data_IF_778864676642
#
_entry.id   IF_778864676642
#
_cell.length_a   1.000
_cell.length_b   1.000
_cell.length_c   1.000
_cell.angle_alpha   90.00
_cell.angle_beta   90.00
_cell.angle_gamma   90.00
#
_symmetry.space_group_name_H-M   'P 1'
#
loop_
_entity.id
_entity.type
_entity.pdbx_description
1 polymer ?
#
# COMPACT_ATOMS: atom_id res chain seq x y z
N UNK A 1 -0.75 18.38 6.33
CA UNK A 1 -1.32 17.41 6.68
C UNK A 1 -2.80 16.86 7.13
N UNK A 2 -3.84 17.65 7.15
CA UNK A 2 -4.82 17.89 7.34
C UNK A 2 -5.73 17.14 5.77
N UNK A 3 -5.34 18.08 4.91
CA UNK A 3 -5.76 17.54 3.64
C UNK A 3 -5.55 16.34 2.90
N UNK A 4 -4.77 15.71 3.38
CA UNK A 4 -3.88 13.70 3.80
C UNK A 4 -5.88 13.49 3.83
N UNK A 5 -5.86 13.58 5.28
CA UNK A 5 -6.90 12.66 5.44
C UNK A 5 -8.84 12.24 4.92
N UNK A 6 -8.88 13.45 3.72
CA UNK A 6 -10.29 13.52 2.88
C UNK A 6 -9.57 12.40 1.90
N UNK A 7 -8.37 12.75 1.41
CA UNK A 7 -7.94 12.13 0.40
C UNK A 7 -7.34 10.40 0.55
N UNK A 8 -7.13 10.18 1.71
CA UNK A 8 -7.29 8.72 2.05
C UNK A 8 -8.70 8.21 2.11
N UNK A 9 -9.45 8.85 2.70
CA UNK A 9 -11.07 8.82 3.23
C UNK A 9 -11.59 8.48 1.30
N UNK A 10 -11.05 9.20 0.32
CA UNK A 10 -11.58 8.82 -0.46
C UNK A 10 -10.97 7.94 -1.46
N UNK A 11 -9.60 7.50 -0.97
CA UNK A 11 -8.97 6.64 -1.76
C UNK A 11 -9.75 4.98 -1.29
N UNK A 12 -9.85 4.80 0.40
CA UNK A 12 -10.24 3.91 0.77
C UNK A 12 -11.97 3.35 0.40
N UNK A 13 -12.76 4.59 0.33
CA UNK A 13 -13.99 4.38 -0.61
C UNK A 13 -13.98 3.69 -1.49
N UNK A 14 -13.24 4.14 -2.84
CA UNK A 14 -12.84 3.69 -3.84
C UNK A 14 -11.91 2.58 -3.58
N UNK A 15 -11.19 2.17 -3.19
CA UNK A 15 -11.20 0.57 -2.83
C UNK A 15 -12.05 -0.76 -2.43
N UNK A 16 -12.64 0.17 -1.74
CA UNK A 16 -13.68 -0.45 -1.18
C UNK A 16 -14.85 -0.90 -2.16
N UNK A 17 -15.08 0.08 -2.99
CA UNK A 17 -16.53 0.50 -4.18
C UNK A 17 -15.83 -1.21 -5.15
N UNK A 18 -14.56 -0.55 -5.57
CA UNK A 18 -14.02 -1.54 -6.68
C UNK A 18 -13.69 -2.98 -6.04
N UNK A 19 -13.64 -3.44 -4.79
CA UNK A 19 -13.95 -4.53 -4.26
C UNK A 19 -15.24 -5.47 -4.67
N UNK A 20 -16.33 -4.17 -4.00
CA UNK A 20 -17.41 -5.21 -4.14
C UNK A 20 -18.08 -5.10 -5.24
N UNK A 21 -17.35 -4.37 -6.25
CA UNK A 21 -18.14 -4.69 -7.75
C UNK A 21 -17.33 -5.77 -8.39
N UNK A 22 -16.33 -5.93 -8.15
CA UNK A 22 -15.22 -6.63 -8.67
C UNK A 22 -15.43 -8.35 -7.72
N UNK A 23 -16.19 -8.52 -6.50
CA UNK A 23 -16.66 -9.49 -6.24
C UNK A 23 -17.85 -9.87 -6.72
N UNK A 24 -18.86 -8.82 -7.13
CA UNK A 24 -20.10 -8.60 -7.75
C UNK A 24 -19.33 -9.61 -9.34
N UNK A 25 -18.67 -9.21 -9.87
CA UNK A 25 -18.82 -9.31 -11.27
C UNK A 25 -17.68 -10.41 -11.05
N UNK A 26 -17.49 -11.15 -10.50
CA UNK A 26 -16.84 -12.56 -10.16
C UNK A 26 -15.46 -12.07 -10.53
N UNK A 27 -14.47 -11.41 -10.09
CA UNK A 27 -13.02 -10.78 -10.32
C UNK A 27 -12.16 -12.28 -9.67
N UNK A 28 -12.36 -12.32 -8.68
CA UNK A 28 -11.74 -13.96 -7.90
C UNK A 28 -10.11 -13.59 -7.81
N UNK A 29 -9.26 -14.42 -8.11
CA UNK A 29 -7.80 -13.89 -7.42
C UNK A 29 -6.48 -12.89 -8.07
N UNK A 30 -7.33 -13.06 -9.42
CA UNK A 30 -6.10 -11.16 -10.05
C UNK A 30 -6.77 -10.21 -10.00
N UNK A 31 -8.09 -10.26 -9.08
CA UNK A 31 -8.88 -8.83 -8.52
C UNK A 31 -8.18 -8.46 -7.70
N UNK A 32 -8.24 -9.73 -6.35
CA UNK A 32 -7.37 -9.56 -5.11
C UNK A 32 -6.39 -9.15 -5.55
N UNK A 33 -5.61 -9.94 -6.19
CA UNK A 33 -4.09 -9.19 -6.45
C UNK A 33 -3.87 -7.87 -6.81
N UNK A 34 -4.41 -7.51 -7.74
CA UNK A 34 -4.48 -6.33 -8.44
C UNK A 34 -4.87 -5.31 -7.45
N UNK A 35 -5.71 -5.14 -6.37
CA UNK A 35 -6.36 -4.40 -5.03
C UNK A 35 -4.95 -4.49 -4.29
N UNK A 36 -5.19 -5.38 -3.76
CA UNK A 36 -3.42 -6.21 -2.58
C UNK A 36 -2.52 -5.04 -3.43
N UNK A 37 -1.61 -5.36 -4.26
CA UNK A 37 -0.87 -4.81 -4.93
C UNK A 37 -0.85 -3.33 -4.61
N UNK A 38 -2.10 -2.88 -5.26
CA UNK A 38 -2.42 -1.35 -5.22
C UNK A 38 -2.23 -0.83 -4.24
N UNK A 39 -2.87 -1.65 -2.78
CA UNK A 39 -2.78 -0.95 -1.14
C UNK A 39 -1.09 -0.64 -0.99
N UNK A 40 -0.11 -1.78 -1.05
CA UNK A 40 0.72 -1.97 -0.92
C UNK A 40 1.68 -1.28 -1.93
N UNK A 41 1.11 -0.76 -2.89
CA UNK A 41 1.91 0.21 -3.70
C UNK A 41 1.71 1.83 -3.28
N UNK A 42 1.00 2.12 -2.63
CA UNK A 42 0.01 3.38 -1.95
C UNK A 42 1.01 3.52 -0.67
N UNK A 43 0.66 2.21 0.09
CA UNK A 43 1.66 2.18 1.02
C UNK A 43 3.10 2.61 1.27
N UNK A 44 3.69 1.88 0.63
CA UNK A 44 4.84 1.75 -0.03
C UNK A 44 5.12 3.58 -0.49
N UNK A 45 4.87 4.09 -0.98
CA UNK A 45 4.43 5.62 -1.48
C UNK A 45 4.49 6.78 -0.38
N UNK A 46 3.27 6.27 0.72
CA UNK A 46 3.42 7.15 1.28
C UNK A 46 4.63 6.91 2.32
N UNK A 47 4.95 5.82 2.50
CA UNK A 47 6.35 5.51 3.41
C UNK A 47 7.29 6.11 2.71
N UNK A 48 7.66 5.97 1.53
CA UNK A 48 8.85 6.87 1.14
C UNK A 48 9.01 8.32 0.83
N UNK A 49 7.98 8.91 0.99
CA UNK A 49 7.17 10.29 1.07
C UNK A 49 8.07 10.79 2.26
N UNK A 50 7.11 10.26 3.23
CA UNK A 50 7.35 10.55 4.50
C UNK A 50 8.85 10.62 5.17
N UNK A 51 8.97 9.36 4.58
CA UNK A 51 10.78 9.52 5.04
C UNK A 51 11.75 10.38 4.30
N UNK A 52 11.55 10.40 2.69
CA UNK A 52 12.02 12.19 2.13
C UNK A 52 12.10 12.96 2.64
N UNK A 53 10.61 13.45 3.11
CA UNK A 53 10.84 14.51 3.83
C UNK A 53 10.98 14.97 4.93
N UNK A 54 11.52 13.79 6.04
CA UNK A 54 12.29 13.81 7.12
C UNK A 54 13.36 13.86 7.04
N UNK A 55 14.05 13.42 6.27
CA UNK A 55 15.03 13.46 5.64
C UNK A 55 15.66 14.75 5.26
N UNK A 56 14.99 15.85 4.57
CA UNK A 56 14.64 16.53 4.16
C UNK A 56 14.84 17.81 5.69
N UNK A 57 14.25 17.36 6.38
CA UNK A 57 13.87 17.96 7.88
C UNK A 57 15.09 18.05 8.71
N UNK A 58 15.73 17.02 8.34
CA UNK A 58 16.62 16.42 9.17
C UNK A 58 17.94 15.64 9.18
N UNK A 59 18.77 16.33 8.16
CA UNK A 59 19.97 15.40 7.30
C UNK A 59 20.62 14.41 8.11
N UNK A 60 20.92 15.16 9.57
CA UNK A 60 21.76 14.33 9.93
C UNK A 60 21.01 13.32 10.86
N UNK A 61 19.58 12.83 10.86
CA UNK A 61 19.21 11.72 11.43
C UNK A 61 18.66 10.98 9.72
N UNK A 62 19.55 10.82 8.99
CA UNK A 62 19.22 10.37 7.47
C UNK A 62 19.44 8.94 7.83
N UNK A 63 20.89 8.48 8.06
CA UNK A 63 20.93 6.81 8.46
C UNK A 63 19.68 6.21 9.09
N UNK A 64 19.22 6.77 10.24
CA UNK A 64 18.04 6.55 10.94
C UNK A 64 16.47 6.33 10.45
N UNK A 65 16.47 7.42 9.41
CA UNK A 65 15.08 7.77 9.07
C UNK A 65 14.83 6.73 7.77
N UNK A 66 15.99 6.48 6.90
CA UNK A 66 15.97 5.57 6.06
C UNK A 66 15.76 4.21 6.15
N UNK A 67 16.18 3.46 7.57
CA UNK A 67 16.19 2.37 8.19
C UNK A 67 14.81 2.14 8.12
N UNK A 68 14.27 2.96 9.34
CA UNK A 68 12.94 3.06 9.20
C UNK A 68 11.63 3.15 8.39
N UNK A 69 12.39 3.87 7.07
CA UNK A 69 11.08 4.24 6.08
C UNK A 69 11.63 3.11 5.32
N UNK A 70 12.80 1.91 4.79
CA UNK A 70 12.77 0.96 4.46
C UNK A 70 12.36 -0.48 4.74
N UNK A 71 12.51 -0.46 5.82
CA UNK A 71 11.22 -1.68 6.81
C UNK A 71 10.18 -1.56 6.54
N UNK A 72 9.98 0.38 6.56
CA UNK A 72 8.18 0.14 6.71
C UNK A 72 7.48 -0.02 4.74
N UNK A 73 8.63 0.00 4.03
CA UNK A 73 8.24 0.05 2.71
C UNK A 73 7.60 -1.75 2.83
N UNK A 74 9.51 -2.10 2.85
CA UNK A 74 9.16 -3.78 2.93
C UNK A 74 8.39 -4.62 4.01
N UNK A 75 7.49 -4.07 4.68
CA UNK A 75 6.16 -4.63 5.06
C UNK A 75 5.39 -4.31 4.50
N UNK A 76 5.26 -2.99 3.82
CA UNK A 76 3.74 -2.87 2.50
C UNK A 76 3.93 -3.51 1.75
N UNK A 77 5.32 -3.81 1.09
CA UNK A 77 5.50 -4.84 -0.17
C UNK A 77 4.83 -6.15 0.59
N UNK A 78 5.30 -6.72 1.38
CA UNK A 78 5.11 -8.12 1.88
C UNK A 78 3.76 -8.28 2.23
N UNK A 79 2.72 -7.21 1.90
CA UNK A 79 1.43 -7.94 1.96
C UNK A 79 1.10 -8.25 0.28
N UNK A 80 1.55 -7.33 -0.76
CA UNK A 80 1.49 -7.49 -1.67
C UNK A 80 1.58 -9.40 -2.32
N UNK A 81 3.21 -9.29 -1.80
CA UNK A 81 3.59 -11.20 -1.71
C UNK A 81 2.74 -11.68 -1.01
N UNK A 82 1.97 -11.72 0.30
CA UNK A 82 1.10 -12.59 0.98
C UNK A 82 0.01 -12.78 -0.55
N UNK A 83 -0.46 -11.69 -0.95
CA UNK A 83 -1.84 -11.51 -1.64
C UNK A 83 -1.59 -12.58 -2.91
N UNK A 84 -0.41 -12.53 -3.44
CA UNK A 84 0.23 -13.04 -4.84
C UNK A 84 0.20 -14.47 -4.28
N UNK A 85 1.39 -15.05 -3.06
CA UNK A 85 0.70 -16.45 -2.56
C UNK A 85 -0.87 -17.05 -2.16
N UNK A 86 -1.47 -15.98 -1.86
CA UNK A 86 -3.07 -16.49 -1.26
C UNK A 86 -3.75 -16.56 -2.96
N UNK A 87 -3.65 -15.80 -3.68
CA UNK A 87 -3.91 -15.89 -5.01
C UNK A 87 -3.49 -17.23 -6.00
N UNK A 88 -2.23 -17.39 -6.21
CA UNK A 88 -1.92 -19.15 -6.56
C UNK A 88 -2.18 -20.05 -6.05
N UNK A 89 -1.97 -20.04 -4.19
CA UNK A 89 -2.86 -21.51 -4.00
C UNK A 89 -4.39 -21.19 -3.52
N UNK A 90 -4.93 -20.36 -3.59
CA UNK A 90 -6.53 -20.11 -3.72
C UNK A 90 -7.41 -20.05 -4.81
N UNK A 91 -7.32 -19.46 -5.56
CA UNK A 91 -7.59 -18.45 -6.73
C UNK A 91 -7.39 -20.15 -8.33
N UNK A 92 -7.91 -21.38 -7.87
CA UNK A 92 -8.08 -22.48 -8.50
C UNK A 92 -8.79 -22.63 -8.95
#
# INVERSE_FOLDING_TARGET
MIEILPLLAETAGAAAEAAHGAAAAGGGAPLALGLAGAGAAIGVGLVGMAAAQAVGRNPTASGKILTIGILGMAFAEAIAIYALVAAFALGR
#
